data_IF_673562710670
#
_entry.id   IF_673562710670
#
_cell.length_a   1.000
_cell.length_b   1.000
_cell.length_c   1.000
_cell.angle_alpha   90.00
_cell.angle_beta   90.00
_cell.angle_gamma   90.00
#
_symmetry.space_group_name_H-M   'P 1'
#
loop_
_entity.id
_entity.type
_entity.pdbx_description
1 polymer ?
#
# COMPACT_ATOMS: atom_id res chain seq x y z
N UNK A 1 -10.59 3.84 -4.54
CA UNK A 1 -10.37 4.19 -3.23
C UNK A 1 -12.04 5.02 -3.26
N UNK A 2 -12.29 5.67 -1.89
CA UNK A 2 -13.62 6.29 -1.93
C UNK A 2 -13.73 7.79 -2.75
N UNK A 3 -12.73 8.44 -2.81
CA UNK A 3 -12.40 9.35 -4.29
C UNK A 3 -12.43 9.25 -5.49
N UNK A 4 -12.12 7.95 -6.00
CA UNK A 4 -11.41 7.68 -6.75
C UNK A 4 -12.60 7.79 -8.26
N UNK A 5 -12.30 8.68 -9.26
CA UNK A 5 -12.50 8.80 -10.17
C UNK A 5 -12.63 7.79 -11.01
N UNK A 6 -13.47 7.08 -11.74
CA UNK A 6 -12.98 6.04 -12.85
C UNK A 6 -12.51 6.50 -14.26
N UNK A 7 -12.56 7.75 -14.87
CA UNK A 7 -12.13 8.54 -15.42
C UNK A 7 -10.12 8.22 -15.71
N UNK A 8 -9.46 8.33 -14.03
CA UNK A 8 -8.18 7.42 -13.73
C UNK A 8 -7.67 6.33 -14.32
N UNK A 9 -9.12 5.53 -15.01
CA UNK A 9 -8.78 4.28 -15.26
C UNK A 9 -8.72 4.33 -16.78
N UNK A 10 -7.59 4.10 -17.69
CA UNK A 10 -7.66 3.98 -18.75
C UNK A 10 -7.38 3.17 -19.49
N UNK A 11 -7.62 1.57 -19.18
CA UNK A 11 -7.89 0.59 -19.72
C UNK A 11 -9.87 0.96 -19.25
N UNK A 12 -10.43 0.18 -20.38
CA UNK A 12 -11.88 -0.55 -20.12
C UNK A 12 -11.81 -2.01 -19.94
N UNK A 13 -13.15 -2.76 -20.09
CA UNK A 13 -13.15 -3.81 -19.35
C UNK A 13 -12.50 -4.96 -20.29
N UNK A 14 -12.86 -5.23 -21.56
CA UNK A 14 -12.22 -5.89 -22.34
C UNK A 14 -10.81 -6.38 -22.22
N UNK A 15 -9.84 -4.54 -22.59
CA UNK A 15 -8.73 -5.32 -22.17
C UNK A 15 -7.87 -5.07 -21.07
N UNK A 16 -8.67 -5.01 -19.35
CA UNK A 16 -8.36 -5.30 -17.94
C UNK A 16 -8.58 -6.96 -18.35
N UNK A 17 -9.31 -7.60 -19.19
CA UNK A 17 -9.70 -9.01 -19.26
C UNK A 17 -8.74 -9.83 -20.05
N UNK A 18 -8.11 -9.30 -21.23
CA UNK A 18 -7.20 -9.45 -21.93
C UNK A 18 -5.62 -9.62 -21.87
N UNK A 19 -5.87 -8.35 -20.35
CA UNK A 19 -4.17 -8.29 -19.22
C UNK A 19 -4.33 -9.49 -18.20
N UNK A 20 -5.52 -9.60 -17.74
CA UNK A 20 -5.74 -10.76 -16.56
C UNK A 20 -5.71 -9.80 -15.43
N UNK A 21 -6.27 -8.16 -15.65
CA UNK A 21 -6.23 -7.24 -14.56
C UNK A 21 -7.98 -7.44 -13.89
N UNK A 22 -8.09 -7.51 -13.02
CA UNK A 22 -9.36 -7.66 -11.77
C UNK A 22 -9.53 -5.77 -11.34
N UNK A 23 -10.18 -5.77 -11.88
CA UNK A 23 -10.90 -4.21 -11.15
C UNK A 23 -11.86 -4.38 -10.05
N UNK A 24 -11.41 -4.04 -9.04
CA UNK A 24 -12.50 -3.61 -7.71
C UNK A 24 -12.49 -2.28 -7.10
N UNK A 25 -13.83 -1.84 -6.66
CA UNK A 25 -13.85 -1.30 -5.63
C UNK A 25 -13.90 -1.32 -4.44
N UNK A 26 -13.39 -0.32 -3.37
CA UNK A 26 -12.62 -0.48 -2.89
C UNK A 26 -13.23 0.69 -1.98
N UNK A 27 -13.59 0.80 -0.33
CA UNK A 27 -13.89 1.35 0.26
C UNK A 27 -13.05 2.38 1.41
N UNK A 28 -11.54 1.92 1.16
CA UNK A 28 -10.32 2.96 1.41
C UNK A 28 -10.36 4.23 1.09
N UNK A 29 -9.60 4.85 2.00
CA UNK A 29 -9.31 6.52 1.78
C UNK A 29 -8.52 6.48 0.17
N UNK A 30 -8.46 7.67 -0.70
CA UNK A 30 -7.63 7.88 -1.65
C UNK A 30 -8.44 7.65 -3.08
N UNK A 31 -7.38 7.72 -4.03
CA UNK A 31 -8.18 7.44 -5.53
C UNK A 31 -7.86 5.95 -6.06
N UNK A 32 -7.82 5.94 -6.84
CA UNK A 32 -7.28 4.59 -7.77
C UNK A 32 -5.61 4.43 -7.55
N UNK A 33 -5.12 3.14 -7.39
CA UNK A 33 -4.04 2.31 -7.32
C UNK A 33 -4.04 0.90 -7.58
N UNK A 34 -2.92 0.66 -8.49
CA UNK A 34 -2.37 -0.61 -8.67
C UNK A 34 -1.71 -1.59 -7.98
N UNK A 35 -2.29 -2.90 -7.68
CA UNK A 35 -1.76 -3.64 -6.67
C UNK A 35 -0.81 -4.89 -7.60
N UNK A 36 0.02 -5.29 -7.40
CA UNK A 36 0.81 -6.32 -8.01
C UNK A 36 1.78 -7.08 -7.54
N UNK A 37 2.62 -8.09 -8.49
CA UNK A 37 3.84 -9.02 -8.12
C UNK A 37 4.83 -7.53 -7.82
N UNK A 38 5.62 -8.00 -6.90
CA UNK A 38 6.82 -6.79 -6.64
C UNK A 38 6.28 -6.28 -5.39
N UNK A 39 5.31 -5.63 -5.38
CA UNK A 39 5.05 -4.94 -4.29
C UNK A 39 4.32 -5.54 -2.66
N UNK A 40 5.51 -4.88 -1.19
CA UNK A 40 4.85 -5.23 -0.62
C UNK A 40 3.47 -4.84 0.53
N UNK A 41 2.68 -5.10 0.89
CA UNK A 41 1.51 -4.79 1.22
C UNK A 41 1.16 -5.01 2.25
N UNK A 42 0.95 -3.54 3.29
CA UNK A 42 0.92 -4.33 4.68
C UNK A 42 -0.43 -3.45 5.20
N UNK A 43 -1.17 -4.14 6.00
CA UNK A 43 -3.01 -4.10 6.85
C UNK A 43 -2.54 -3.94 7.93
N UNK A 44 -1.92 -2.68 9.24
CA UNK A 44 -2.04 -2.80 10.25
C UNK A 44 -3.76 -2.62 10.66
N UNK A 45 -4.19 -3.50 11.26
CA UNK A 45 -5.42 -3.73 11.99
C UNK A 45 -5.29 -3.38 13.38
N UNK A 46 -5.61 -1.85 14.01
CA UNK A 46 -5.35 -1.60 15.07
C UNK A 46 -6.60 -0.60 15.79
N UNK A 47 -6.42 -0.61 16.77
CA UNK A 47 -7.58 0.30 17.18
C UNK A 47 -7.24 1.41 17.71
N UNK A 48 -7.77 2.58 17.19
CA UNK A 48 -7.73 3.67 17.51
C UNK A 48 -8.38 4.37 18.38
N UNK A 49 -8.07 4.93 19.66
CA UNK A 49 -8.61 5.64 20.38
C UNK A 49 -9.36 6.55 20.45
N UNK A 50 -9.36 7.49 19.68
CA UNK A 50 -10.03 8.40 19.46
C UNK A 50 -10.25 8.99 17.66
N UNK A 51 -10.80 9.20 17.02
CA UNK A 51 -11.07 9.79 15.94
C UNK A 51 -10.26 11.35 15.66
N UNK A 52 -9.77 11.93 15.94
CA UNK A 52 -8.66 12.90 15.76
C UNK A 52 -7.06 11.61 15.68
N UNK A 53 -6.85 10.97 16.02
CA UNK A 53 -5.59 9.84 15.64
C UNK A 53 -5.51 9.48 13.95
N UNK A 54 -6.43 9.75 13.46
CA UNK A 54 -6.74 8.68 11.85
C UNK A 54 -5.50 9.26 11.03
N UNK A 55 -5.53 11.05 10.92
CA UNK A 55 -4.19 11.63 10.60
C UNK A 55 -2.42 11.45 11.06
N UNK A 56 -2.70 11.48 12.35
CA UNK A 56 -1.66 10.83 13.24
C UNK A 56 -0.96 9.72 12.76
N UNK A 57 -2.14 8.47 12.64
CA UNK A 57 -2.02 7.41 11.98
C UNK A 57 -1.56 6.88 11.05
N UNK A 58 -2.10 8.10 9.82
CA UNK A 58 -1.38 7.97 8.85
C UNK A 58 -0.25 8.63 8.25
N UNK A 59 0.23 9.24 9.26
CA UNK A 59 1.69 10.13 9.21
C UNK A 59 2.58 9.02 9.67
N UNK A 60 2.08 8.13 10.48
CA UNK A 60 2.98 7.67 11.16
C UNK A 60 3.74 6.20 10.83
N UNK A 61 2.43 5.99 9.60
CA UNK A 61 2.74 4.59 8.59
C UNK A 61 3.56 5.47 7.60
N UNK A 62 3.54 6.92 7.20
CA UNK A 62 4.53 7.21 5.82
C UNK A 62 6.37 7.25 7.03
N UNK A 63 6.56 8.12 7.93
CA UNK A 63 7.08 7.59 8.60
C UNK A 63 8.11 6.30 9.03
N UNK A 64 7.10 5.69 9.52
CA UNK A 64 7.05 3.86 9.04
C UNK A 64 8.43 3.52 8.01
N UNK A 65 7.61 3.72 6.33
CA UNK A 65 8.09 3.74 4.98
C UNK A 65 9.71 4.50 4.92
N UNK A 66 9.46 5.57 5.42
CA UNK A 66 10.92 6.38 5.29
C UNK A 66 11.93 6.11 6.21
N UNK A 67 11.78 5.87 7.72
CA UNK A 67 12.65 5.56 8.51
C UNK A 67 13.31 3.89 7.68
N UNK A 68 12.25 2.74 7.34
CA UNK A 68 12.50 1.83 6.68
C UNK A 68 13.43 1.93 5.32
N UNK A 69 12.88 2.90 4.53
CA UNK A 69 14.20 3.11 3.23
C UNK A 69 15.14 3.97 3.65
N UNK A 70 15.46 4.50 4.77
CA UNK A 70 16.57 5.46 5.05
C UNK A 70 17.70 4.28 5.42
N UNK A 71 17.18 3.32 6.42
CA UNK A 71 18.23 1.83 6.51
C UNK A 71 18.99 1.17 5.33
N UNK A 72 18.51 1.63 4.11
CA UNK A 72 18.79 0.89 2.76
C UNK A 72 19.35 2.03 2.57
N UNK A 73 19.82 3.18 2.88
CA UNK A 73 20.26 4.80 2.07
C UNK A 73 19.26 4.87 0.63
N UNK A 74 17.93 4.85 1.23
CA UNK A 74 16.90 5.62 0.17
C UNK A 74 16.66 6.86 0.97
N UNK A 75 16.80 7.79 0.76
CA UNK A 75 16.46 9.02 0.86
C UNK A 75 14.64 9.24 0.25
N UNK A 76 13.89 9.23 1.64
CA UNK A 76 12.17 9.33 1.36
C UNK A 76 11.82 10.40 1.69
N UNK A 77 10.40 10.72 1.56
CA UNK A 77 10.10 11.94 2.16
C UNK A 77 8.47 11.76 1.96
N UNK A 78 7.46 12.57 2.70
CA UNK A 78 6.30 12.36 2.79
C UNK A 78 6.24 14.39 2.14
N UNK A 79 4.45 14.50 1.75
CA UNK A 79 4.06 15.42 1.16
C UNK A 79 3.22 16.07 1.96
N UNK A 80 2.65 17.50 2.58
CA UNK A 80 1.40 17.77 3.22
C UNK A 80 0.16 17.98 2.61
N UNK A 81 0.28 17.75 1.68
CA UNK A 81 -1.32 17.82 0.52
C UNK A 81 -1.65 16.39 -0.07
N UNK A 82 -0.23 15.17 0.38
CA UNK A 82 -0.99 14.12 -0.66
C UNK A 82 -0.45 13.09 0.85
N UNK A 83 -1.23 11.88 0.33
CA UNK A 83 -0.75 10.86 0.96
C UNK A 83 -0.26 9.74 0.50
N UNK A 84 1.18 9.72 0.81
CA UNK A 84 1.98 8.24 0.64
C UNK A 84 3.43 8.65 0.92
N UNK A 85 4.53 8.16 0.06
CA UNK A 85 5.74 8.37 -0.01
C UNK A 85 6.33 8.53 -1.04
N UNK A 86 7.39 9.44 -1.39
CA UNK A 86 8.02 9.74 -2.65
C UNK A 86 9.60 9.69 -2.18
N UNK A 87 10.30 9.50 -3.21
CA UNK A 87 11.76 9.51 -3.61
C UNK A 87 12.20 10.78 -4.48
N UNK A 88 13.25 11.01 -4.69
CA UNK A 88 13.92 11.76 -6.10
C UNK A 88 13.06 11.26 -7.27
N UNK A 89 13.03 9.72 -7.48
CA UNK A 89 12.44 9.09 -8.70
C UNK A 89 10.91 8.87 -9.07
N UNK A 90 10.35 9.17 -7.51
CA UNK A 90 8.84 8.98 -7.85
C UNK A 90 8.38 8.82 -6.60
N UNK A 91 7.14 8.43 -6.64
CA UNK A 91 6.29 7.76 -5.56
C UNK A 91 6.69 6.51 -5.35
N UNK A 92 7.11 5.94 -3.97
CA UNK A 92 7.29 5.01 -3.59
C UNK A 92 6.66 4.10 -3.14
N UNK A 93 5.67 4.58 -2.56
CA UNK A 93 4.59 3.61 -1.37
C UNK A 93 3.36 5.15 -1.73
N UNK A 94 2.46 3.60 -1.77
CA UNK A 94 0.84 4.07 -1.90
C UNK A 94 0.13 3.86 -0.44
N UNK A 95 -0.65 4.71 0.51
CA UNK A 95 -1.45 4.93 1.57
C UNK A 95 -2.71 5.10 1.53
N UNK A 96 -3.11 4.00 1.89
CA UNK A 96 -5.01 4.23 2.05
C UNK A 96 -5.65 3.15 2.86
N UNK A 97 -5.96 4.20 3.86
CA UNK A 97 -6.82 3.34 5.09
C UNK A 97 -8.50 3.89 4.95
N UNK A 98 -9.15 2.95 6.39
CA UNK A 98 -10.14 2.97 6.31
C UNK A 98 -9.98 2.79 7.98
N UNK A 99 -10.95 4.01 8.75
CA UNK A 99 -11.61 3.23 10.24
C UNK A 99 -12.72 3.21 10.43
N UNK A 100 -13.46 2.21 10.41
CA UNK A 100 -14.65 1.89 10.83
C UNK A 100 -14.31 1.36 12.46
N UNK A 101 -15.81 1.73 13.10
CA UNK A 101 -15.94 1.78 14.75
C UNK A 101 -13.99 1.10 15.21
N UNK A 102 -13.50 2.16 15.04
CA UNK A 102 -12.30 2.63 15.57
C UNK A 102 -11.24 1.64 15.11
N UNK A 103 -11.30 0.81 14.61
CA UNK A 103 -10.07 0.10 13.60
C UNK A 103 -10.13 0.08 12.10
N UNK A 104 -8.82 0.57 12.37
CA UNK A 104 -8.45 0.37 10.83
C UNK A 104 -8.45 -0.87 9.87
N UNK A 105 -8.49 -0.32 8.73
CA UNK A 105 -8.37 -1.60 7.78
C UNK A 105 -7.71 -1.00 6.42
N UNK A 106 -7.23 -2.01 5.34
CA UNK A 106 -6.34 -1.12 4.87
C UNK A 106 -5.07 -0.93 5.35
N UNK A 107 -4.19 -0.29 4.25
CA UNK A 107 -3.34 0.18 4.93
C UNK A 107 -2.25 0.67 3.32
N UNK A 108 -0.83 0.12 3.27
CA UNK A 108 -0.31 0.74 2.30
C UNK A 108 0.20 -0.52 1.30
N UNK A 109 0.86 0.39 0.32
CA UNK A 109 1.51 -0.99 -0.77
C UNK A 109 2.72 0.23 -1.22
N UNK A 110 4.67 -0.63 -0.54
CA UNK A 110 5.46 -0.20 -1.16
C UNK A 110 6.15 -1.13 -2.20
N UNK A 111 6.35 -0.22 -3.20
CA UNK A 111 7.49 -0.95 -4.45
C UNK A 111 8.49 -1.36 -3.72
N UNK A 112 8.39 -2.74 -4.33
CA UNK A 112 10.05 -3.56 -4.11
C UNK A 112 10.66 -3.58 -5.31
N UNK A 113 10.25 -4.04 -6.07
CA UNK A 113 10.57 -4.74 -7.03
C UNK A 113 10.01 -3.76 -8.58
N UNK A 114 10.79 -3.49 -9.95
CA UNK A 114 10.61 -2.52 -11.32
C UNK A 114 9.13 -3.24 -11.52
N UNK A 115 8.48 -4.62 -11.56
CA UNK A 115 7.93 -4.89 -12.11
C UNK A 115 6.56 -3.96 -12.35
N UNK A 116 6.14 -2.50 -12.42
CA UNK A 116 5.22 -1.41 -12.11
C UNK A 116 3.93 -1.11 -13.37
N UNK A 117 4.25 -1.97 -14.34
CA UNK A 117 3.53 -1.70 -15.55
C UNK A 117 2.40 -1.30 -15.26
N UNK A 118 1.79 -2.09 -14.57
CA UNK A 118 0.18 -1.68 -14.02
C UNK A 118 0.08 -0.40 -13.64
N UNK A 119 0.93 0.39 -13.29
CA UNK A 119 0.90 2.33 -12.80
C UNK A 119 0.65 2.62 -14.62
N UNK A 120 0.97 2.14 -15.76
CA UNK A 120 0.75 2.81 -16.90
C UNK A 120 -0.73 2.66 -17.27
N UNK A 121 -1.47 2.01 -16.48
CA UNK A 121 -2.99 1.51 -17.06
C UNK A 121 -4.47 2.36 -16.05
N UNK A 122 -3.20 3.36 -15.20
CA UNK A 122 -3.92 4.36 -14.35
C UNK A 122 -3.40 5.69 -14.06
N UNK A 123 -4.00 6.55 -14.21
CA UNK A 123 -3.59 8.56 -13.58
C UNK A 123 -3.69 8.42 -12.01
N UNK A 124 -2.41 7.40 -11.13
CA UNK A 124 -2.56 7.54 -10.06
C UNK A 124 -3.05 9.11 -8.95
N UNK A 125 -4.00 9.24 -8.45
CA UNK A 125 -4.08 10.66 -7.88
C UNK A 125 -4.74 11.22 -8.92
N UNK A 126 -5.03 11.05 -10.31
CA UNK A 126 -5.47 12.21 -11.31
C UNK A 126 -4.01 12.74 -11.98
N UNK A 127 -3.26 12.48 -11.81
CA UNK A 127 -1.48 13.06 -12.48
C UNK A 127 -1.35 11.94 -12.96
N UNK A 128 -1.09 12.39 -14.17
CA UNK A 128 -0.62 11.54 -15.69
C UNK A 128 0.96 11.56 -15.48
N UNK A 129 1.71 12.63 -14.74
CA UNK A 129 2.68 12.43 -14.72
C UNK A 129 3.96 12.37 -13.58
N UNK A 130 2.97 11.24 -12.47
CA UNK A 130 3.18 11.42 -11.14
C UNK A 130 4.17 10.02 -11.51
N UNK A 131 5.45 10.21 -11.43
CA UNK A 131 6.26 8.72 -11.90
C UNK A 131 6.61 8.00 -10.44
N UNK A 132 6.59 6.52 -10.83
CA UNK A 132 6.61 5.74 -9.81
C UNK A 132 8.05 5.17 -9.72
N UNK A 133 8.14 4.78 -8.73
CA UNK A 133 9.66 4.57 -8.18
C UNK A 133 9.57 3.19 -7.16
N UNK A 134 10.68 1.94 -7.45
CA UNK A 134 10.59 0.88 -6.30
C UNK A 134 12.28 0.97 -5.34
N UNK A 135 11.93 0.38 -4.64
CA UNK A 135 13.12 -0.29 -3.72
C UNK A 135 14.50 -0.51 -5.06
N UNK A 136 14.21 -1.39 -5.65
CA UNK A 136 14.99 -1.53 -7.10
C UNK A 136 15.35 -0.27 -8.02
N UNK A 137 14.96 0.57 -8.08
CA UNK A 137 15.47 1.62 -8.84
C UNK A 137 16.66 2.20 -8.10
N UNK A 138 16.80 1.64 -6.70
CA UNK A 138 18.14 2.21 -6.24
C UNK A 138 18.89 1.25 -6.16
N UNK A 139 18.72 0.16 -5.30
CA UNK A 139 19.48 -0.90 -5.08
C UNK A 139 18.74 -2.15 -5.33
N UNK A 140 19.19 -2.97 -6.00
CA UNK A 140 18.34 -4.47 -6.85
C UNK A 140 18.66 -5.52 -5.91
N UNK A 141 20.23 -5.29 -5.02
CA UNK A 141 20.54 -6.67 -4.07
C UNK A 141 19.83 -6.39 -3.04
N UNK A 142 18.89 -5.52 -2.34
CA UNK A 142 17.92 -5.38 -1.52
C UNK A 142 16.73 -6.46 -1.72
N UNK A 143 16.56 -7.60 -0.97
CA UNK A 143 15.58 -8.68 -1.38
C UNK A 143 14.06 -7.95 -0.52
N UNK A 144 13.02 -8.89 -0.70
CA UNK A 144 11.70 -8.53 -0.71
C UNK A 144 11.67 -8.59 0.95
N UNK A 145 12.58 -10.34 1.36
CA UNK A 145 12.22 -10.23 3.09
C UNK A 145 13.19 -9.66 3.83
N UNK A 146 14.35 -8.86 3.45
CA UNK A 146 15.18 -7.85 4.04
C UNK A 146 14.04 -6.52 4.56
N UNK A 147 13.80 -5.56 3.81
CA UNK A 147 12.34 -5.20 3.46
C UNK A 147 11.25 -5.13 4.18
N UNK A 148 10.81 -6.73 4.31
CA UNK A 148 9.45 -7.02 5.43
C UNK A 148 10.24 -7.13 6.53
N UNK A 149 11.35 -7.63 7.13
CA UNK A 149 11.96 -7.42 8.91
C UNK A 149 12.06 -6.00 8.74
N UNK A 150 12.70 -5.14 8.34
CA UNK A 150 13.14 -4.01 8.48
C UNK A 150 11.74 -3.06 8.68
N UNK A 151 11.17 -3.16 7.73
CA UNK A 151 9.52 -2.45 7.91
C UNK A 151 8.55 -2.90 9.29
N UNK A 152 8.72 -4.23 9.34
CA UNK A 152 8.33 -5.02 10.95
C UNK A 152 9.04 -4.27 12.28
N UNK A 153 10.03 -4.01 12.20
CA UNK A 153 11.48 -3.43 13.45
C UNK A 153 10.78 -1.95 13.35
N UNK A 154 10.75 -1.29 12.33
CA UNK A 154 10.22 0.39 12.13
C UNK A 154 8.70 0.12 12.41
N UNK A 155 7.98 -0.46 12.20
CA UNK A 155 6.45 -0.50 12.45
C UNK A 155 6.34 -0.68 13.86
N UNK A 156 7.18 -1.52 14.01
CA UNK A 156 7.04 -1.86 15.83
C UNK A 156 7.68 -0.96 16.60
N UNK A 157 8.75 -0.58 16.29
CA UNK A 157 9.65 1.25 17.00
C UNK A 157 8.45 2.51 17.11
N UNK A 158 7.29 2.56 15.94
CA UNK A 158 7.02 3.99 15.45
C UNK A 158 6.04 3.29 16.49
N UNK A 159 5.02 2.21 17.08
CA UNK A 159 3.67 2.29 17.35
C UNK A 159 3.77 1.66 18.92
N UNK A 160 5.25 1.55 19.08
CA UNK A 160 5.07 1.36 20.45
C UNK A 160 5.13 -0.24 21.12
N UNK A 161 5.04 -1.17 19.82
CA UNK A 161 5.07 -2.25 20.55
C UNK A 161 6.46 -3.07 21.05
N UNK A 162 6.33 -4.13 21.86
CA UNK A 162 7.61 -4.55 22.81
C UNK A 162 7.71 -6.16 22.04
N UNK A 163 7.08 -6.61 21.62
CA UNK A 163 6.97 -8.34 21.26
C UNK A 163 5.95 -8.30 19.92
N UNK A 164 6.65 -9.00 18.97
CA UNK A 164 6.58 -9.31 17.54
C UNK A 164 6.63 -10.64 17.36
N UNK A 165 5.27 -11.16 17.70
CA UNK A 165 5.12 -12.76 16.94
C UNK A 165 5.26 -12.59 15.51
N UNK A 166 6.10 -12.92 14.52
CA UNK A 166 6.10 -13.45 13.33
C UNK A 166 5.22 -14.73 12.60
N UNK A 167 3.79 -14.83 12.33
CA UNK A 167 3.27 -16.07 12.17
C UNK A 167 2.81 -15.69 10.43
N UNK A 168 3.87 -16.58 9.97
CA UNK A 168 4.23 -16.82 8.44
C UNK A 168 2.96 -17.59 7.80
N UNK A 169 1.85 -17.07 7.40
CA UNK A 169 0.42 -18.30 6.48
C UNK A 169 0.57 -17.91 4.88
N UNK A 170 1.15 -19.34 4.58
CA UNK A 170 0.45 -19.63 2.87
C UNK A 170 -0.98 -19.86 2.84
N UNK A 171 -1.65 -18.78 2.07
CA UNK A 171 -2.85 -19.05 1.57
C UNK A 171 -3.08 -19.43 0.23
N UNK A 172 -3.48 -20.61 0.16
CA UNK A 172 -3.48 -21.17 -1.32
C UNK A 172 -4.65 -20.33 -1.91
N UNK A 173 -4.63 -19.67 -3.40
CA UNK A 173 -6.24 -19.34 -4.13
C UNK A 173 -7.36 -20.33 -3.83
N UNK A 174 -7.35 -21.33 -3.39
CA UNK A 174 -8.98 -22.17 -2.98
C UNK A 174 -9.26 -21.77 -2.00
N UNK A 175 -8.60 -21.30 -0.56
CA UNK A 175 -8.66 -20.81 0.14
C UNK A 175 -9.38 -19.42 0.19
N UNK A 176 -8.93 -18.69 -0.41
CA UNK A 176 -9.04 -17.09 -0.47
C UNK A 176 -10.55 -17.45 -0.97
N UNK A 177 -10.86 -18.15 -2.29
CA UNK A 177 -12.46 -18.44 -2.93
C UNK A 177 -13.33 -18.66 -1.35
N UNK A 178 -13.15 -19.37 -0.58
CA UNK A 178 -14.09 -19.89 0.30
C UNK A 178 -14.68 -18.79 1.48
N UNK A 179 -13.68 -17.69 1.49
CA UNK A 179 -14.48 -16.62 2.52
C UNK A 179 -15.11 -15.58 1.38
N UNK A 180 -15.45 -15.86 0.25
CA UNK A 180 -16.18 -14.98 -0.57
C UNK A 180 -17.55 -15.21 -0.47
N UNK A 181 -18.33 -16.47 0.82
CA UNK A 181 -19.17 -16.95 0.12
C UNK A 181 -20.57 -16.68 1.36
N UNK A 182 -19.62 -15.46 2.37
CA UNK A 182 -20.46 -15.37 3.96
C UNK A 182 -21.02 -13.70 4.17
N UNK A 183 -20.51 -12.77 3.48
CA UNK A 183 -20.74 -11.73 3.34
C UNK A 183 -21.66 -10.82 2.70
N UNK A 184 -22.85 -11.60 2.52
CA UNK A 184 -24.16 -10.80 1.76
C UNK A 184 -25.41 -11.54 2.70
N UNK A 185 -25.91 -11.48 3.54
CA UNK A 185 -27.30 -11.47 3.89
C UNK A 185 -26.70 -10.97 5.34
N UNK A 186 -27.49 -10.07 5.70
CA UNK A 186 -28.51 -9.14 6.86
C UNK A 186 -27.78 -7.19 6.82
#
# INVERSE_FOLDING_TARGET
GRTGDTNNLLLDSEELEKKGIEFFETDRGGDITFHGKGQLIGYPIMRLQDPKKVIPFVRSLEQTIIKTLDSFDIEAFSKEDDTGVWTSEGKIASIGVKVSKWTTYHGFALNIFDKLEGFDFINPCGNQEEKIASVHTFNTEISFDDVVNKITETFTAEFGYKDVGIQMSQFTPTQLKKHKKHEIDE
#
